data_IF_004517794448
#
_entry.id   IF_004517794448
#
_cell.length_a   1.000
_cell.length_b   1.000
_cell.length_c   1.000
_cell.angle_alpha   90.00
_cell.angle_beta   90.00
_cell.angle_gamma   90.00
#
_symmetry.space_group_name_H-M   'P 1'
#
loop_
_entity.id
_entity.type
_entity.pdbx_description
1 polymer ?
#
# COMPACT_ATOMS: atom_id res chain seq x y z
N UNK A 1 19.05 67.07 16.53
CA UNK A 1 19.00 65.15 16.03
C UNK A 1 18.93 65.10 14.58
N UNK A 2 19.76 64.62 13.61
CA UNK A 2 19.68 64.40 12.70
C UNK A 2 18.61 63.71 12.05
N UNK A 3 18.43 63.88 10.59
CA UNK A 3 17.13 62.75 9.74
C UNK A 3 18.80 61.34 9.19
N UNK A 4 17.31 60.70 9.58
CA UNK A 4 17.94 60.02 8.00
C UNK A 4 16.52 58.86 7.63
N UNK A 5 16.12 59.00 6.42
CA UNK A 5 15.27 57.70 5.98
C UNK A 5 15.90 56.80 5.45
N UNK A 6 15.26 55.40 5.18
CA UNK A 6 15.20 54.42 4.42
C UNK A 6 13.82 53.66 4.75
N UNK A 7 12.87 53.25 3.61
CA UNK A 7 13.06 53.12 2.28
C UNK A 7 13.42 51.94 1.75
N UNK A 8 12.66 51.17 1.34
CA UNK A 8 13.02 49.92 0.40
C UNK A 8 13.01 48.23 1.74
N UNK A 9 12.14 47.67 0.83
CA UNK A 9 11.05 46.87 -0.04
C UNK A 9 10.40 45.66 0.30
N UNK A 10 8.97 45.53 0.17
CA UNK A 10 8.40 44.48 -0.25
C UNK A 10 8.78 43.23 -1.08
N UNK A 11 9.21 41.99 -0.52
CA UNK A 11 9.45 40.74 -1.40
C UNK A 11 8.19 39.97 -1.30
N UNK A 12 7.19 39.80 -2.16
CA UNK A 12 6.16 38.87 -2.07
C UNK A 12 6.99 37.54 -2.18
N UNK A 13 7.76 36.53 -1.22
CA UNK A 13 8.28 35.77 -1.86
C UNK A 13 7.09 34.69 -2.62
N UNK A 14 7.59 34.36 -3.76
CA UNK A 14 7.17 33.62 -4.75
C UNK A 14 6.68 32.21 -4.33
N UNK A 15 5.53 32.52 -4.06
CA UNK A 15 4.60 30.94 -3.86
C UNK A 15 4.92 30.39 -4.94
N UNK A 16 5.96 29.02 -4.87
CA UNK A 16 6.14 28.03 -6.07
C UNK A 16 5.09 27.11 -6.30
N UNK A 17 4.63 27.86 -7.33
CA UNK A 17 3.09 27.28 -7.63
C UNK A 17 3.65 25.93 -8.67
N UNK A 18 3.72 24.76 -7.73
CA UNK A 18 3.55 23.52 -8.92
C UNK A 18 2.53 23.50 -9.64
N UNK A 19 3.07 23.19 -10.62
CA UNK A 19 2.13 23.15 -12.30
C UNK A 19 0.93 22.33 -11.03
N UNK A 20 -0.45 23.20 -11.30
CA UNK A 20 -1.77 22.88 -11.85
C UNK A 20 -1.50 21.13 -12.92
N UNK A 21 -1.54 19.97 -12.17
CA UNK A 21 -1.87 19.15 -13.23
C UNK A 21 -2.65 19.50 -13.73
N UNK A 22 -2.62 19.60 -15.28
CA UNK A 22 -3.46 20.17 -16.43
C UNK A 22 -4.65 18.87 -16.31
N UNK A 23 -6.21 18.98 -16.30
CA UNK A 23 -7.24 18.84 -15.62
C UNK A 23 -8.01 17.08 -17.19
N UNK A 24 -6.23 17.09 -17.80
CA UNK A 24 -6.96 15.66 -18.43
C UNK A 24 -6.18 14.52 -18.37
N UNK A 25 -4.79 14.36 -17.84
CA UNK A 25 -3.43 13.81 -17.72
C UNK A 25 -4.16 13.17 -16.42
N UNK A 26 -4.70 11.60 -16.92
CA UNK A 26 -4.80 10.25 -15.84
C UNK A 26 -3.55 10.36 -14.82
N UNK A 27 -3.73 10.08 -14.02
CA UNK A 27 -2.57 10.06 -12.83
C UNK A 27 -1.27 8.35 -13.30
N UNK A 28 -0.37 8.39 -14.51
CA UNK A 28 0.47 7.55 -14.35
C UNK A 28 1.04 6.80 -12.89
N UNK A 29 1.49 5.40 -13.15
CA UNK A 29 2.56 5.25 -12.03
C UNK A 29 4.01 5.56 -11.57
N UNK A 30 3.80 5.73 -10.57
CA UNK A 30 5.00 6.13 -9.77
C UNK A 30 6.29 4.40 -10.41
N UNK A 31 7.51 5.21 -9.99
CA UNK A 31 8.10 4.03 -10.20
C UNK A 31 8.52 3.01 -8.93
N UNK A 32 7.65 3.74 -7.35
CA UNK A 32 7.63 2.55 -6.56
C UNK A 32 6.38 1.75 -6.60
N UNK A 33 5.47 2.20 -7.85
CA UNK A 33 3.84 1.27 -8.00
C UNK A 33 4.26 0.31 -8.65
N UNK A 34 5.14 0.82 -9.58
CA UNK A 34 5.35 -0.21 -10.57
C UNK A 34 6.20 -1.41 -10.22
N UNK A 35 7.30 -1.10 -9.62
CA UNK A 35 8.07 -2.33 -8.44
C UNK A 35 6.87 -2.96 -7.36
N UNK A 36 6.09 -2.50 -6.91
CA UNK A 36 5.25 -2.71 -6.23
C UNK A 36 4.04 -3.64 -6.83
N UNK A 37 3.79 -3.29 -8.27
CA UNK A 37 2.80 -4.06 -8.93
C UNK A 37 3.40 -5.48 -9.41
N UNK A 38 5.13 -5.51 -9.38
CA UNK A 38 5.75 -6.31 -9.81
C UNK A 38 5.88 -7.44 -8.61
N UNK A 39 6.17 -6.96 -7.29
CA UNK A 39 6.01 -8.18 -6.78
C UNK A 39 4.88 -8.69 -5.87
N UNK A 40 4.01 -7.77 -5.96
CA UNK A 40 2.51 -8.15 -4.91
C UNK A 40 2.04 -9.26 -5.78
N UNK A 41 2.06 -10.01 -6.61
CA UNK A 41 1.39 -11.49 -6.99
C UNK A 41 1.79 -12.32 -6.56
N UNK A 42 3.62 -12.09 -5.66
CA UNK A 42 4.26 -13.12 -5.33
C UNK A 42 3.90 -12.87 -4.03
N UNK A 43 3.28 -11.60 -3.07
CA UNK A 43 3.22 -11.74 -2.17
C UNK A 43 1.77 -12.27 -1.70
N UNK A 44 0.91 -12.00 -2.81
CA UNK A 44 -0.29 -12.75 -2.48
C UNK A 44 0.08 -14.33 -2.37
N UNK A 45 0.79 -14.90 -3.47
CA UNK A 45 0.85 -16.33 -2.86
C UNK A 45 1.51 -16.53 -2.36
N UNK A 46 2.40 -15.92 -1.27
CA UNK A 46 3.17 -16.40 0.19
C UNK A 46 2.01 -16.07 1.39
N UNK A 47 1.29 -15.46 1.08
CA UNK A 47 -0.05 -15.04 1.87
C UNK A 47 -0.73 -16.33 2.16
N UNK A 48 -1.36 -16.65 0.60
CA UNK A 48 -2.54 -17.68 0.35
C UNK A 48 -1.62 -19.12 0.83
N UNK A 49 -0.45 -19.60 0.63
CA UNK A 49 0.19 -20.55 1.00
C UNK A 49 0.43 -20.64 2.58
N UNK A 50 0.48 -19.46 3.22
CA UNK A 50 0.26 -19.30 4.49
C UNK A 50 -0.68 -19.44 4.79
N UNK A 51 -1.94 -19.36 4.80
CA UNK A 51 -2.89 -19.44 4.71
C UNK A 51 -3.78 -20.82 4.72
N UNK A 52 -2.95 -22.02 3.56
CA UNK A 52 -3.15 -23.48 3.54
C UNK A 52 -2.62 -24.11 4.89
N UNK A 53 -1.37 -23.57 4.77
CA UNK A 53 -0.68 -24.32 6.19
C UNK A 53 -1.55 -24.37 7.19
N UNK A 54 -1.82 -22.83 8.17
CA UNK A 54 -2.54 -22.82 9.14
C UNK A 54 -3.83 -23.60 9.24
N UNK A 55 -4.50 -23.50 8.13
CA UNK A 55 -5.07 -24.36 8.03
C UNK A 55 -5.46 -26.10 8.00
N UNK A 56 -4.28 -26.31 7.30
CA UNK A 56 -3.84 -27.91 7.61
C UNK A 56 -3.42 -28.39 9.14
N UNK A 57 -3.03 -27.06 9.14
CA UNK A 57 -1.97 -27.69 10.97
C UNK A 57 -3.96 -27.32 12.06
N UNK A 58 -4.33 -26.66 11.76
CA UNK A 58 -6.18 -26.44 12.22
C UNK A 58 -6.78 -27.86 11.90
N UNK A 59 -6.93 -28.00 11.34
CA UNK A 59 -7.56 -29.33 10.15
C UNK A 59 -6.90 -30.67 11.17
N UNK A 60 -5.83 -30.73 11.76
CA UNK A 60 -5.26 -31.86 12.55
C UNK A 60 -5.78 -32.18 14.03
N UNK A 61 -6.62 -33.15 14.42
CA UNK A 61 -7.59 -33.75 15.46
C UNK A 61 -6.49 -33.67 16.12
N UNK A 62 -4.97 -33.86 16.19
CA UNK A 62 -4.08 -34.44 17.30
C UNK A 62 -3.62 -32.63 17.76
N UNK A 63 -3.34 -31.61 17.12
CA UNK A 63 -3.60 -30.43 18.12
C UNK A 63 -4.07 -29.97 18.90
N UNK A 64 -5.73 -30.81 18.89
CA UNK A 64 -6.46 -30.08 19.50
C UNK A 64 -6.20 -30.91 21.42
N UNK A 65 -5.99 -32.57 20.55
CA UNK A 65 -5.13 -33.26 22.15
C UNK A 65 -4.19 -32.87 22.62
N UNK A 66 -2.64 -32.25 21.90
CA UNK A 66 -1.28 -31.99 22.49
C UNK A 66 -1.40 -30.81 22.73
N UNK A 67 -1.90 -30.07 22.17
CA UNK A 67 -1.11 -28.43 21.96
C UNK A 67 -2.66 -27.62 22.21
N UNK A 68 -3.51 -27.64 22.03
CA UNK A 68 -4.65 -26.78 22.51
C UNK A 68 -4.61 -25.26 22.75
N UNK A 69 -3.69 -25.44 23.64
CA UNK A 69 -3.51 -23.77 24.09
C UNK A 69 -3.08 -22.94 22.63
N UNK A 70 -2.40 -23.59 21.85
CA UNK A 70 -1.86 -22.85 20.90
C UNK A 70 -2.88 -22.74 19.40
N UNK A 71 -4.19 -22.91 19.39
CA UNK A 71 -5.25 -23.24 18.83
C UNK A 71 -5.79 -21.28 18.64
N UNK A 72 -6.05 -20.56 19.55
CA UNK A 72 -6.41 -18.85 19.71
C UNK A 72 -5.61 -18.17 18.83
N UNK A 73 -3.67 -18.99 18.98
CA UNK A 73 -2.61 -18.41 18.43
C UNK A 73 -3.08 -18.65 16.76
N UNK A 74 -2.84 -20.01 16.40
CA UNK A 74 -3.28 -20.34 15.17
C UNK A 74 -4.22 -19.43 14.15
N UNK A 75 -5.76 -19.47 14.89
CA UNK A 75 -7.04 -18.76 14.52
C UNK A 75 -6.88 -17.41 14.23
N UNK A 76 -6.04 -16.90 15.37
CA UNK A 76 -5.82 -15.14 15.00
C UNK A 76 -4.25 -15.13 13.78
N UNK A 77 -3.31 -15.95 13.25
CA UNK A 77 -2.57 -15.89 12.37
C UNK A 77 -3.67 -16.24 10.74
N UNK A 78 -4.31 -17.43 11.30
CA UNK A 78 -5.27 -17.08 10.01
C UNK A 78 -5.86 -16.23 9.65
N UNK A 79 -6.74 -15.75 10.21
CA UNK A 79 -7.50 -14.84 10.03
C UNK A 79 -6.33 -13.35 9.79
N UNK A 80 -5.73 -12.93 10.58
CA UNK A 80 -4.38 -12.17 9.90
C UNK A 80 -4.08 -12.29 8.48
N UNK A 81 -3.73 -13.11 7.96
CA UNK A 81 -2.95 -13.96 6.27
C UNK A 81 -4.29 -13.61 5.52
N UNK A 82 -5.64 -13.94 5.88
CA UNK A 82 -6.62 -14.14 4.87
C UNK A 82 -6.58 -12.47 4.59
N UNK A 83 -6.74 -11.83 6.19
CA UNK A 83 -6.65 -10.43 6.09
C UNK A 83 -5.81 -9.67 5.01
N UNK A 84 -4.41 -10.08 5.02
CA UNK A 84 -3.48 -9.43 4.31
C UNK A 84 -3.39 -10.02 3.05
N UNK A 85 -3.80 -11.15 2.68
CA UNK A 85 -4.04 -11.76 0.89
C UNK A 85 -5.33 -11.05 0.48
N UNK A 86 -6.36 -10.90 1.21
CA UNK A 86 -7.43 -10.50 0.91
C UNK A 86 -6.79 -8.20 0.34
N UNK A 87 -6.41 -8.07 1.21
CA UNK A 87 -5.70 -6.57 1.04
C UNK A 87 -4.65 -6.47 0.03
N UNK A 88 -3.89 -7.13 -0.47
CA UNK A 88 -3.00 -7.29 -1.33
C UNK A 88 -3.76 -7.60 -2.55
N UNK A 89 -4.53 -8.25 -3.02
CA UNK A 89 -5.81 -8.25 -4.06
C UNK A 89 -6.19 -7.04 -4.59
N UNK A 90 -6.64 -6.45 -3.40
CA UNK A 90 -7.53 -5.39 -3.60
C UNK A 90 -6.41 -3.76 -4.08
N UNK A 91 -4.79 -3.82 -3.07
CA UNK A 91 -3.89 -3.07 -4.01
C UNK A 91 -3.59 -3.45 -5.14
N UNK A 92 -3.14 -4.69 -6.02
CA UNK A 92 -3.05 -5.39 -6.79
C UNK A 92 -4.11 -4.56 -8.08
N UNK A 93 -5.28 -4.95 -7.89
CA UNK A 93 -6.21 -4.50 -8.75
C UNK A 93 -6.43 -3.05 -8.73
N UNK A 94 -6.13 -2.20 -7.42
CA UNK A 94 -6.14 -0.37 -8.05
C UNK A 94 -5.09 -0.66 -8.76
N UNK A 95 -3.58 -0.61 -8.44
CA UNK A 95 -2.42 -0.53 -9.64
C UNK A 95 -2.85 -1.07 -10.20
N UNK A 96 -3.31 -1.93 -11.58
CA UNK A 96 -3.73 -2.51 -12.16
C UNK A 96 -4.83 -1.65 -12.93
N UNK A 97 -5.84 -1.37 -12.40
CA UNK A 97 -6.51 0.29 -12.75
C UNK A 97 -6.03 1.71 -13.15
N UNK A 98 -5.05 1.69 -12.41
CA UNK A 98 -4.11 2.85 -12.32
C UNK A 98 -2.83 2.68 -13.82
N UNK A 99 -3.00 1.76 -14.11
CA UNK A 99 -1.59 1.46 -15.66
C UNK A 99 -2.55 1.15 -16.74
N UNK A 100 -3.57 0.51 -16.47
CA UNK A 100 -5.02 0.68 -17.44
C UNK A 100 -5.25 1.69 -18.12
N UNK A 101 -5.76 2.79 -17.33
CA UNK A 101 -5.82 4.21 -17.47
C UNK A 101 -4.44 5.20 -17.93
N UNK A 102 -3.58 5.02 -17.27
CA UNK A 102 -2.54 5.09 -17.97
C UNK A 102 -1.93 5.03 -19.13
N UNK A 103 -1.90 3.76 -19.93
CA UNK A 103 -2.02 2.88 -20.91
C UNK A 103 -2.88 3.78 -22.14
N UNK A 104 -4.27 4.17 -22.17
CA UNK A 104 -5.29 4.69 -22.70
C UNK A 104 -5.54 6.07 -23.11
N UNK A 105 -4.41 6.74 -22.97
CA UNK A 105 -4.17 7.74 -23.82
C UNK A 105 -2.59 8.13 -24.17
#
# INVERSE_FOLDING_TARGET
RAAKAQAAEARPAQASAKPAARAGDKPKLTFAERTELEGIVGRIDAAEQKVAELEAKLADPTLYASRGADVAGLLAELDREKQEAARLVSRWEELETKREAAGKG
#
